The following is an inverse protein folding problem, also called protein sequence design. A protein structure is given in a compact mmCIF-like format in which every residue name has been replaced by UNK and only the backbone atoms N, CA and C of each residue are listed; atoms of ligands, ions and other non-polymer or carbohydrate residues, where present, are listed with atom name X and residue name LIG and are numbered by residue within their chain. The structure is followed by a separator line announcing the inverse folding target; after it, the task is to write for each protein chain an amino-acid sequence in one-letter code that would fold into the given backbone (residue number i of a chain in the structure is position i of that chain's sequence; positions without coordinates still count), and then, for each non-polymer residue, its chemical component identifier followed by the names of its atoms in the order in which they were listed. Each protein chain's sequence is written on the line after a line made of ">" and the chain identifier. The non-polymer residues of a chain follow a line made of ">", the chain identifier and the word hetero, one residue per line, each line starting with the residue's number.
data_IF_895325489796
#
_entry.id   IF_895325489796
#
_cell.length_a   1.000
_cell.length_b   1.000
_cell.length_c   1.000
_cell.angle_alpha   90.00
_cell.angle_beta   90.00
_cell.angle_gamma   90.00
#
_symmetry.space_group_name_H-M   'P 1'
#
loop_
_entity.id
_entity.type
_entity.pdbx_description
1 polymer ?
#
# COMPACT_ATOMS: atom_id res chain seq x y z
N UNK A 1 -7.38 -4.76 -36.44
CA UNK A 1 -8.88 -5.84 -36.20
C UNK A 1 -8.27 -7.36 -36.78
N UNK A 2 -8.84 -8.09 -36.64
CA UNK A 2 -8.44 -9.39 -36.86
C UNK A 2 -8.23 -9.73 -38.09
N UNK A 3 -9.10 -8.83 -38.80
CA UNK A 3 -9.07 -9.11 -40.55
C UNK A 3 -7.87 -8.54 -41.10
N UNK A 4 -7.23 -7.66 -40.58
CA UNK A 4 -6.37 -7.02 -40.91
C UNK A 4 -4.95 -7.78 -41.03
N UNK A 5 -5.07 -8.62 -39.95
CA UNK A 5 -3.86 -9.71 -39.95
C UNK A 5 -3.96 -10.72 -40.36
N UNK A 6 -4.61 -10.79 -41.44
CA UNK A 6 -5.13 -12.14 -42.68
C UNK A 6 -4.04 -12.03 -43.62
N UNK A 7 -3.30 -13.11 -43.59
CA UNK A 7 -2.25 -13.40 -44.46
C UNK A 7 -1.04 -12.34 -43.82
N UNK A 8 -1.58 -11.79 -42.57
CA UNK A 8 0.17 -11.68 -42.17
C UNK A 8 0.85 -12.26 -41.06
N UNK A 9 2.05 -12.71 -41.19
CA UNK A 9 2.72 -13.18 -40.18
C UNK A 9 4.00 -12.62 -39.50
N UNK A 10 3.90 -12.41 -38.20
CA UNK A 10 5.04 -11.79 -37.34
C UNK A 10 6.33 -12.40 -37.29
N UNK A 11 6.94 -11.49 -37.76
CA UNK A 11 8.41 -11.54 -37.34
C UNK A 11 9.44 -10.93 -36.69
N UNK A 12 10.51 -11.71 -36.19
CA UNK A 12 11.65 -10.56 -35.33
C UNK A 12 13.18 -10.97 -36.46
N UNK A 13 13.35 -9.47 -36.55
CA UNK A 13 15.26 -9.70 -36.94
C UNK A 13 15.70 -10.36 -35.99
N UNK A 14 16.66 -11.02 -36.88
CA UNK A 14 17.83 -11.74 -36.82
C UNK A 14 19.18 -11.15 -37.52
N UNK A 15 20.51 -11.94 -37.10
CA UNK A 15 21.54 -11.64 -38.08
C UNK A 15 21.84 -13.27 -38.44
N UNK A 16 22.36 -13.66 -39.37
CA UNK A 16 23.04 -14.59 -39.86
C UNK A 16 24.79 -14.48 -39.30
N UNK A 17 25.25 -15.64 -39.58
CA UNK A 17 27.17 -16.06 -39.57
C UNK A 17 27.48 -14.84 -40.04
N UNK A 18 26.93 -14.22 -40.97
CA UNK A 18 27.28 -13.14 -42.29
C UNK A 18 27.38 -11.62 -41.61
N UNK A 19 26.77 -11.51 -40.52
CA UNK A 19 25.88 -10.61 -39.93
C UNK A 19 25.33 -9.54 -41.15
N UNK A 20 24.37 -10.50 -41.83
CA UNK A 20 23.52 -9.88 -42.53
C UNK A 20 21.78 -9.96 -42.18
N UNK A 21 20.99 -9.23 -41.91
CA UNK A 21 19.93 -9.42 -41.10
C UNK A 21 19.24 -10.63 -41.98
N UNK A 22 17.81 -10.92 -41.17
CA UNK A 22 17.23 -12.34 -41.65
C UNK A 22 15.88 -12.16 -40.87
N UNK A 23 14.80 -12.51 -41.01
CA UNK A 23 13.49 -12.72 -40.56
C UNK A 23 13.09 -13.93 -40.20
N UNK A 24 13.06 -13.74 -38.60
CA UNK A 24 12.93 -15.34 -38.17
C UNK A 24 11.18 -15.10 -37.63
N UNK A 25 10.55 -16.16 -38.72
CA UNK A 25 8.70 -16.33 -38.27
C UNK A 25 8.86 -16.48 -36.37
N UNK A 26 7.77 -16.15 -35.68
CA UNK A 26 7.45 -15.99 -34.56
C UNK A 26 6.12 -17.18 -34.93
N UNK A 27 6.56 -18.33 -34.04
CA UNK A 27 5.31 -19.48 -34.03
C UNK A 27 4.02 -18.54 -33.46
N UNK A 28 2.66 -19.11 -33.61
CA UNK A 28 1.46 -17.91 -33.07
C UNK A 28 1.03 -18.44 -31.73
N UNK A 29 1.73 -19.77 -31.35
CA UNK A 29 1.27 -19.78 -29.50
C UNK A 29 2.24 -18.91 -28.75
N UNK A 30 3.25 -18.45 -29.52
CA UNK A 30 4.09 -17.22 -28.80
C UNK A 30 3.39 -15.58 -28.79
N UNK A 31 2.92 -15.58 -30.51
CA UNK A 31 2.04 -14.20 -30.54
C UNK A 31 0.91 -13.93 -29.50
N UNK A 32 0.15 -15.42 -29.43
CA UNK A 32 -1.55 -15.49 -28.71
C UNK A 32 -0.89 -14.94 -27.16
N UNK A 33 0.20 -15.58 -26.42
CA UNK A 33 0.58 -16.09 -25.24
C UNK A 33 1.23 -14.40 -24.84
N UNK A 34 1.87 -13.85 -26.07
CA UNK A 34 2.13 -12.31 -25.62
C UNK A 34 1.03 -11.24 -25.52
N UNK A 35 -0.12 -11.68 -26.38
CA UNK A 35 -1.58 -10.81 -26.28
C UNK A 35 -1.84 -10.86 -24.69
N UNK A 36 -2.24 -12.35 -24.28
CA UNK A 36 -3.06 -12.82 -23.18
C UNK A 36 -2.08 -12.05 -21.96
N UNK A 37 -1.14 -11.99 -22.11
CA UNK A 37 -0.18 -11.51 -20.69
C UNK A 37 0.03 -9.94 -20.92
N UNK A 38 -0.46 -9.18 -22.17
CA UNK A 38 -0.41 -7.80 -22.55
C UNK A 38 -1.78 -7.41 -21.78
N UNK A 39 -2.58 -8.33 -22.12
CA UNK A 39 -3.85 -7.93 -21.94
C UNK A 39 -4.18 -7.83 -20.35
N UNK A 40 -3.76 -9.33 -19.84
CA UNK A 40 -3.77 -9.05 -18.30
C UNK A 40 -3.20 -8.25 -17.45
N UNK A 41 -2.05 -7.62 -18.25
CA UNK A 41 -1.45 -6.65 -17.35
C UNK A 41 -2.39 -5.10 -17.26
N UNK A 42 -2.65 -5.28 -18.55
CA UNK A 42 -3.43 -3.93 -18.44
C UNK A 42 -4.91 -3.97 -17.73
N UNK A 43 -5.18 -5.07 -17.76
CA UNK A 43 -6.40 -5.67 -16.67
C UNK A 43 -5.87 -4.96 -15.04
N UNK A 44 -4.86 -5.97 -14.73
CA UNK A 44 -4.27 -5.31 -13.64
C UNK A 44 -4.14 -3.92 -13.00
N UNK A 45 -3.35 -3.49 -13.83
CA UNK A 45 -3.49 -1.90 -14.02
C UNK A 45 -4.45 -1.08 -13.81
N UNK A 46 -5.58 -1.38 -15.00
CA UNK A 46 -6.97 -0.46 -14.42
C UNK A 46 -7.30 -0.78 -13.23
N UNK A 47 -7.21 -2.07 -12.14
CA UNK A 47 -7.84 -2.77 -11.16
C UNK A 47 -6.98 -2.13 -10.02
N UNK A 48 -5.77 -1.68 -10.16
CA UNK A 48 -5.09 -0.80 -8.77
C UNK A 48 -5.18 0.69 -10.03
N UNK A 49 -5.64 1.15 -10.42
CA UNK A 49 -5.84 2.60 -10.85
C UNK A 49 -4.57 3.42 -11.36
N UNK A 50 -3.56 2.47 -11.62
CA UNK A 50 -2.23 2.72 -11.93
C UNK A 50 -2.31 3.58 -13.15
N UNK A 51 -3.12 3.37 -14.00
CA UNK A 51 -3.51 4.20 -15.44
C UNK A 51 -4.28 5.05 -15.18
N UNK A 52 -5.13 5.51 -14.40
CA UNK A 52 -5.51 6.79 -13.53
C UNK A 52 -5.11 7.79 -14.01
N UNK A 53 -4.65 8.30 -14.93
CA UNK A 53 -4.33 9.61 -15.21
C UNK A 53 -5.37 10.63 -14.53
N UNK A 54 -5.55 11.33 -13.67
CA UNK A 54 -6.29 12.52 -12.72
C UNK A 54 -6.15 13.55 -13.77
N UNK A 55 -6.77 14.09 -14.54
CA UNK A 55 -6.34 15.72 -14.86
C UNK A 55 -7.11 16.48 -13.47
N UNK A 56 -6.22 16.86 -12.89
CA UNK A 56 -6.19 18.17 -11.63
C UNK A 56 -6.50 19.07 -11.84
N UNK A 57 -6.66 19.60 -13.22
CA UNK A 57 -6.98 20.86 -13.65
C UNK A 57 -8.52 20.64 -13.71
N UNK A 58 -8.82 19.38 -14.33
CA UNK A 58 -10.31 19.12 -14.72
C UNK A 58 -11.35 19.32 -13.35
N UNK A 59 -10.34 18.61 -12.51
CA UNK A 59 -10.97 18.12 -11.60
C UNK A 59 -10.92 19.26 -10.13
N UNK A 60 -10.12 20.37 -10.57
CA UNK A 60 -9.90 21.49 -10.12
C UNK A 60 -11.35 22.59 -10.40
N UNK A 61 -11.38 22.47 -11.67
CA UNK A 61 -12.36 23.27 -12.50
C UNK A 61 -13.90 22.53 -12.13
N UNK A 62 -13.83 21.52 -12.02
CA UNK A 62 -15.76 20.72 -11.20
C UNK A 62 -15.61 21.78 -10.08
N UNK A 63 -14.63 21.23 -9.26
CA UNK A 63 -14.71 21.18 -7.74
C UNK A 63 -15.09 22.91 -7.38
N UNK A 64 -14.43 23.91 -8.07
CA UNK A 64 -14.68 25.09 -8.37
C UNK A 64 -16.27 25.77 -8.79
N UNK A 65 -16.38 25.00 -9.66
CA UNK A 65 -17.78 25.08 -10.00
C UNK A 65 -19.17 24.54 -9.18
N UNK A 66 -18.92 23.28 -8.27
CA UNK A 66 -19.79 22.86 -7.40
C UNK A 66 -19.19 23.73 -6.33
N UNK A 67 -17.92 24.08 -5.49
CA UNK A 67 -18.07 25.00 -4.71
C UNK A 67 -18.78 26.84 -4.80
N UNK A 68 -18.62 27.13 -6.14
CA UNK A 68 -19.66 28.35 -6.34
C UNK A 68 -21.39 27.99 -6.54
N UNK A 69 -21.77 26.82 -6.61
CA UNK A 69 -22.96 26.91 -6.91
C UNK A 69 -23.50 26.01 -5.53
N UNK A 70 -22.61 25.68 -4.71
CA UNK A 70 -23.02 24.91 -2.53
C UNK A 70 -22.96 26.42 -1.97
N UNK A 71 -22.62 27.76 -2.53
CA UNK A 71 -22.17 28.84 -1.52
C UNK A 71 -23.62 29.40 -1.88
N UNK A 72 -23.86 29.63 -3.12
CA UNK A 72 -24.99 30.46 -4.34
C UNK A 72 -26.09 30.09 -3.07
N UNK A 73 -26.19 28.67 -2.81
CA UNK A 73 -27.71 27.97 -2.62
C UNK A 73 -27.28 27.87 -0.89
N UNK A 74 -26.52 28.54 -0.34
CA UNK A 74 -26.50 28.65 0.95
C UNK A 74 -26.39 29.66 1.09
N UNK A 75 -26.11 30.94 1.00
CA UNK A 75 -26.34 32.22 1.01
C UNK A 75 -27.82 32.39 0.43
N UNK A 76 -28.46 31.54 -0.33
CA UNK A 76 -29.77 32.24 -0.88
C UNK A 76 -30.68 31.63 0.51
N UNK A 77 -30.69 29.94 1.00
CA UNK A 77 -31.08 29.55 1.69
C UNK A 77 -31.13 30.61 3.47
N UNK A 78 -29.64 31.19 3.21
CA UNK A 78 -29.91 32.45 4.23
C UNK A 78 -30.91 33.46 4.31
N UNK A 79 -30.54 33.75 2.75
CA UNK A 79 -31.19 35.16 2.64
C UNK A 79 -33.21 34.84 2.53
N UNK A 80 -33.49 33.87 2.10
CA UNK A 80 -34.77 33.08 2.72
C UNK A 80 -35.09 32.83 4.47
N UNK A 81 -34.36 33.57 4.95
CA UNK A 81 -35.20 33.12 6.50
C UNK A 81 -34.20 31.82 7.25
N UNK A 82 -33.85 31.38 7.03
CA UNK A 82 -32.44 30.90 8.11
C UNK A 82 -32.35 29.38 8.52
N UNK A 83 -32.56 27.96 7.58
CA UNK A 83 -32.17 27.04 7.95
C UNK A 83 -30.37 26.77 7.71
N UNK A 84 -29.56 26.84 8.82
CA UNK A 84 -28.27 26.87 8.91
C UNK A 84 -27.85 25.21 8.47
N UNK A 85 -28.48 24.16 8.67
CA UNK A 85 -28.35 23.21 8.64
C UNK A 85 -27.49 22.74 7.62
N UNK A 86 -27.75 23.36 6.47
CA UNK A 86 -27.24 23.17 4.87
C UNK A 86 -25.65 22.94 5.24
N UNK A 87 -24.88 24.14 6.16
CA UNK A 87 -23.74 24.26 6.21
C UNK A 87 -22.88 23.61 6.88
N UNK A 88 -23.91 22.06 7.89
CA UNK A 88 -22.89 22.03 8.72
C UNK A 88 -22.28 20.47 7.80
N UNK A 89 -23.22 20.06 5.97
CA UNK A 89 -22.11 19.43 5.29
C UNK A 89 -20.63 19.66 4.85
N UNK A 90 -20.46 21.06 5.08
CA UNK A 90 -19.49 21.21 4.47
C UNK A 90 -18.06 21.33 5.27
N UNK A 91 -18.50 21.02 6.62
CA UNK A 91 -17.34 21.61 8.04
C UNK A 91 -16.49 20.41 8.37
N UNK A 92 -16.83 19.09 7.73
CA UNK A 92 -16.14 18.17 8.56
C UNK A 92 -15.78 16.65 7.88
N UNK A 93 -14.76 16.19 7.48
CA UNK A 93 -14.64 14.70 7.58
C UNK A 93 -14.98 14.17 9.16
N UNK A 94 -15.34 13.34 9.20
CA UNK A 94 -15.52 12.88 10.96
C UNK A 94 -15.07 11.36 10.53
N UNK A 95 -13.46 11.45 10.91
CA UNK A 95 -12.87 10.36 10.70
C UNK A 95 -12.69 10.18 12.47
N UNK A 96 -13.65 9.71 13.48
CA UNK A 96 -13.07 9.36 14.58
C UNK A 96 -12.49 8.05 14.41
N UNK A 97 -11.27 7.53 14.80
CA UNK A 97 -10.64 6.86 15.46
C UNK A 97 -10.23 6.82 17.14
N UNK A 98 -10.81 6.71 17.79
CA UNK A 98 -10.49 6.61 19.15
C UNK A 98 -9.26 6.04 19.83
N UNK A 99 -8.40 6.44 19.72
CA UNK A 99 -6.94 6.02 20.62
C UNK A 99 -7.68 5.04 21.83
N UNK A 100 -6.61 3.96 22.26
CA UNK A 100 -7.12 3.25 23.66
C UNK A 100 -6.21 3.81 24.24
N UNK A 101 -6.63 3.81 25.44
CA UNK A 101 -5.96 4.16 26.85
C UNK A 101 -4.85 3.70 27.04
N UNK A 102 -4.04 4.42 27.71
CA UNK A 102 -2.56 4.37 28.54
C UNK A 102 -2.35 3.69 29.53
N UNK A 103 -1.36 2.59 29.61
CA UNK A 103 -1.17 1.92 31.26
C UNK A 103 -0.07 1.25 30.48
N UNK A 104 1.08 0.91 31.97
CA UNK A 104 1.90 1.81 32.66
C UNK A 104 2.78 2.52 32.12
N UNK A 105 3.79 3.05 32.13
CA UNK A 105 5.13 3.84 31.54
C UNK A 105 6.19 3.02 31.74
N UNK A 106 7.28 2.91 30.34
CA UNK A 106 7.98 2.27 30.15
C UNK A 106 9.63 2.81 31.46
N UNK A 107 9.09 1.63 32.64
CA UNK A 107 10.02 1.82 33.76
C UNK A 107 11.52 1.78 32.97
N UNK A 108 12.55 2.68 33.51
CA UNK A 108 13.97 2.73 32.98
C UNK A 108 15.11 1.88 31.95
N UNK A 109 14.50 1.96 30.69
CA UNK A 109 14.94 1.69 29.64
C UNK A 109 16.28 2.40 29.17
N UNK A 110 17.58 1.95 29.24
CA UNK A 110 18.97 2.68 28.58
C UNK A 110 18.57 3.35 27.33
N UNK A 111 17.31 3.13 26.89
CA UNK A 111 17.18 3.53 25.05
C UNK A 111 15.86 4.21 25.32
N UNK A 112 15.53 5.18 24.36
CA UNK A 112 13.83 5.98 24.01
C UNK A 112 13.28 4.63 23.50
N UNK A 113 12.10 4.15 24.16
CA UNK A 113 11.13 3.37 23.67
C UNK A 113 10.24 3.57 22.48
N UNK A 114 10.56 2.80 20.56
CA UNK A 114 9.99 3.13 19.87
C UNK A 114 9.61 1.57 19.82
N UNK A 115 7.94 1.91 19.84
CA UNK A 115 6.87 0.47 19.46
C UNK A 115 7.27 -0.05 18.15
N UNK A 116 7.45 -1.15 17.92
CA UNK A 116 7.12 -2.14 16.71
C UNK A 116 5.95 -1.68 15.90
N UNK A 117 6.22 -1.29 14.06
CA UNK A 117 5.23 -0.62 13.96
C UNK A 117 5.23 -1.84 12.41
N UNK A 118 4.00 -1.28 11.10
CA UNK A 118 4.56 -2.14 10.09
C UNK A 118 3.49 -1.43 9.14
N UNK A 119 4.16 -0.93 7.82
CA UNK A 119 3.39 -0.61 6.69
C UNK A 119 2.82 -0.98 6.21
N UNK A 120 1.31 -1.19 6.87
CA UNK A 120 0.14 -2.11 6.69
C UNK A 120 0.02 -2.39 5.06
N UNK A 121 0.23 -0.99 4.13
CA UNK A 121 -0.27 -1.16 2.79
C UNK A 121 0.66 -2.15 1.80
N UNK A 122 2.31 -2.05 2.39
CA UNK A 122 3.16 -2.97 1.66
C UNK A 122 2.62 -4.67 2.07
N UNK A 123 2.32 -4.85 3.16
CA UNK A 123 2.23 -6.31 3.72
C UNK A 123 1.50 -7.09 2.56
N UNK A 124 1.95 -8.09 2.16
CA UNK A 124 1.76 -9.45 1.48
C UNK A 124 0.80 -10.42 1.90
N UNK A 125 0.62 -10.62 3.17
CA UNK A 125 -0.22 -11.42 3.78
C UNK A 125 0.52 -12.69 3.77
N UNK A 126 2.03 -12.98 3.94
CA UNK A 126 3.08 -14.24 4.06
C UNK A 126 2.32 -14.85 4.99
N UNK A 127 1.67 -14.88 6.27
CA UNK A 127 1.27 -15.31 8.15
C UNK A 127 2.41 -15.36 8.65
N UNK A 128 4.11 -15.22 8.14
CA UNK A 128 5.07 -15.15 8.93
C UNK A 128 5.27 -14.77 10.12
N UNK A 129 4.92 -13.30 9.89
CA UNK A 129 4.23 -12.79 11.31
C UNK A 129 3.59 -12.64 12.53
N UNK A 130 2.56 -13.00 11.76
CA UNK A 130 1.19 -13.89 12.71
C UNK A 130 2.26 -15.25 13.58
N UNK A 131 2.59 -15.41 12.70
CA UNK A 131 2.72 -17.38 13.53
C UNK A 131 4.05 -16.87 14.31
N UNK A 132 4.52 -16.22 13.90
CA UNK A 132 5.87 -16.06 14.94
C UNK A 132 5.95 -15.01 16.51
N UNK A 133 4.98 -14.26 16.32
CA UNK A 133 4.77 -13.45 16.68
C UNK A 133 2.86 -12.69 17.25
N UNK A 134 1.87 -14.09 17.05
CA UNK A 134 0.68 -13.86 17.18
C UNK A 134 -0.05 -12.98 18.22
N UNK A 135 0.80 -12.96 19.43
CA UNK A 135 0.10 -11.60 20.20
C UNK A 135 0.36 -10.07 19.69
N UNK A 136 1.77 -9.88 18.94
CA UNK A 136 1.99 -8.37 18.36
C UNK A 136 1.39 -8.20 16.93
N UNK A 137 1.02 -9.45 16.07
CA UNK A 137 0.53 -8.94 14.86
C UNK A 137 -0.55 -9.57 14.41
N UNK A 138 -1.61 -8.90 14.09
CA UNK A 138 -2.67 -10.06 13.65
C UNK A 138 -3.23 -8.77 12.12
N UNK A 139 -4.05 -10.21 11.40
CA UNK A 139 -4.41 -9.49 10.12
C UNK A 139 -5.58 -8.15 10.62
N UNK A 140 -5.80 -7.29 10.13
CA UNK A 140 -7.13 -6.25 9.67
C UNK A 140 -8.38 -6.86 8.71
N UNK A 141 -9.63 -6.51 8.40
CA UNK A 141 -10.62 -6.82 7.48
C UNK A 141 -9.60 -6.78 6.05
N UNK A 142 -8.47 -6.20 5.74
CA UNK A 142 -8.50 -6.02 4.42
C UNK A 142 -7.15 -7.13 4.29
N UNK A 143 -6.71 -7.96 5.41
CA UNK A 143 -6.11 -8.86 5.35
C UNK A 143 -4.36 -8.35 5.31
N UNK A 144 -4.28 -7.19 5.91
CA UNK A 144 -2.68 -6.52 6.00
C UNK A 144 -2.48 -6.79 7.60
N UNK A 145 -1.27 -7.30 7.74
CA UNK A 145 -0.56 -7.00 9.43
C UNK A 145 -0.69 -5.69 9.61
N UNK A 146 -1.73 -5.93 11.09
CA UNK A 146 -1.31 -4.67 11.54
C UNK A 146 -0.58 -4.90 13.36
N UNK A 147 -0.13 -3.82 13.68
CA UNK A 147 0.18 -4.44 15.71
C UNK A 147 -1.24 -4.19 16.53
N UNK A 148 -0.90 -5.08 17.10
CA UNK A 148 -2.07 -5.51 18.39
C UNK A 148 -1.85 -5.23 19.55
N UNK A 149 -0.28 -5.50 19.82
CA UNK A 149 0.10 -5.31 21.11
C UNK A 149 1.65 -5.22 21.27
N UNK A 150 2.27 -4.24 20.86
CA UNK A 150 3.81 -3.94 20.84
C UNK A 150 4.62 -4.69 22.07
N UNK A 151 4.18 -4.94 22.63
CA UNK A 151 4.53 -5.92 23.92
C UNK A 151 4.48 -7.03 24.28
N UNK A 152 3.76 -7.64 23.08
CA UNK A 152 2.85 -9.08 23.12
C UNK A 152 3.64 -10.30 23.32
N UNK A 153 5.45 -9.84 23.04
CA UNK A 153 6.04 -11.13 22.70
C UNK A 153 7.20 -10.19 23.16
N UNK A 154 8.73 -11.30 23.20
CA UNK A 154 10.14 -10.85 23.28
C UNK A 154 10.31 -10.37 21.73
N UNK A 155 11.38 -8.90 22.29
CA UNK A 155 12.04 -8.45 20.95
C UNK A 155 12.68 -9.52 19.83
N UNK A 156 13.49 -10.39 20.42
CA UNK A 156 13.98 -11.63 19.75
C UNK A 156 12.97 -12.17 18.54
N UNK A 157 11.99 -12.22 19.12
CA UNK A 157 10.19 -12.67 17.91
C UNK A 157 10.14 -11.98 16.96
N UNK A 158 10.01 -10.33 17.62
CA UNK A 158 9.64 -9.48 16.55
C UNK A 158 10.72 -8.83 15.80
N UNK A 159 11.82 -9.07 16.22
CA UNK A 159 13.11 -8.84 14.85
C UNK A 159 13.39 -10.11 14.10
N UNK A 160 12.65 -11.74 14.42
CA UNK A 160 12.76 -12.78 13.54
C UNK A 160 11.51 -12.35 12.80
N UNK A 161 10.41 -11.52 12.89
CA UNK A 161 9.32 -11.52 12.24
C UNK A 161 9.84 -10.10 10.90
N UNK A 162 10.42 -9.28 11.51
CA UNK A 162 10.81 -8.61 10.85
C UNK A 162 11.92 -8.90 9.73
N UNK A 163 12.96 -9.77 9.99
CA UNK A 163 13.81 -10.60 9.18
C UNK A 163 13.38 -11.27 8.27
N UNK A 164 12.07 -12.14 8.29
CA UNK A 164 11.39 -12.89 7.68
C UNK A 164 10.45 -11.82 6.65
N UNK A 165 9.94 -11.40 7.24
CA UNK A 165 8.83 -10.70 6.47
C UNK A 165 9.25 -10.32 4.85
N UNK A 166 8.48 -10.98 3.84
CA UNK A 166 9.04 -11.23 2.19
C UNK A 166 8.51 -9.96 1.43
N UNK A 167 7.94 -8.74 2.45
CA UNK A 167 7.82 -7.45 2.17
C UNK A 167 8.63 -6.49 2.80
N UNK A 168 9.49 -7.05 3.37
CA UNK A 168 10.01 -5.98 4.17
C UNK A 168 9.35 -4.49 4.74
N UNK A 169 7.96 -4.82 5.05
CA UNK A 169 6.92 -3.49 6.10
C UNK A 169 7.09 -3.45 7.41
N UNK A 170 8.07 -4.41 8.16
CA UNK A 170 7.68 -4.55 9.22
C UNK A 170 9.02 -3.93 9.80
N UNK A 171 8.77 -3.45 11.28
CA UNK A 171 9.34 -2.47 11.94
C UNK A 171 9.66 -2.56 12.97
N UNK A 172 11.04 -3.40 13.29
CA UNK A 172 10.72 -3.36 15.30
C UNK A 172 10.73 -2.82 16.22
N UNK A 173 11.35 -1.43 15.58
CA UNK A 173 11.81 -0.75 17.10
C UNK A 173 12.31 -0.88 17.45
N UNK A 174 12.66 -0.38 19.15
CA UNK A 174 13.61 -0.68 19.80
C UNK A 174 12.68 -1.69 20.94
N UNK A 175 13.43 -2.71 22.19
CA UNK A 175 13.30 -3.43 22.82
C UNK A 175 12.47 -3.03 23.78
N UNK A 176 11.08 -3.59 24.08
CA UNK A 176 10.57 -2.86 25.50
C UNK A 176 11.00 -3.48 27.03
N UNK A 177 11.81 -4.37 26.52
CA UNK A 177 12.15 -5.17 27.77
C UNK A 177 14.04 -5.83 27.81
N UNK A 178 14.82 -4.17 28.38
CA UNK A 178 16.10 -4.17 28.84
C UNK A 178 16.68 -5.82 29.37
N UNK A 179 15.98 -6.44 29.73
CA UNK A 179 16.84 -7.85 30.76
C UNK A 179 16.97 -8.36 29.50
N UNK A 180 16.32 -8.67 28.61
CA UNK A 180 16.30 -10.23 27.71
C UNK A 180 17.82 -9.99 27.35
N UNK A 181 17.98 -11.75 26.87
CA UNK A 181 19.39 -11.95 26.40
C UNK A 181 19.28 -11.36 25.39
N UNK A 182 20.89 -11.27 24.88
CA UNK A 182 21.62 -10.41 23.60
C UNK A 182 21.01 -9.53 22.99
N UNK A 183 19.76 -8.44 23.72
CA UNK A 183 19.46 -7.35 23.79
C UNK A 183 20.17 -6.47 22.77
N UNK A 184 21.24 -6.10 23.00
CA UNK A 184 22.33 -5.48 22.27
C UNK A 184 22.48 -6.25 20.44
N UNK A 185 22.49 -7.15 20.54
CA UNK A 185 22.74 -8.10 19.23
C UNK A 185 21.31 -8.11 18.46
N UNK A 186 20.29 -7.95 19.33
CA UNK A 186 19.08 -7.85 18.39
C UNK A 186 18.53 -6.63 17.67
N UNK A 187 19.18 -5.38 18.60
CA UNK A 187 18.95 -4.29 18.42
C UNK A 187 19.93 -3.76 17.11
N UNK A 188 21.05 -4.45 16.77
CA UNK A 188 22.04 -4.37 15.59
C UNK A 188 21.56 -5.33 14.52
N UNK A 189 21.13 -6.10 14.41
CA UNK A 189 19.96 -6.88 13.15
C UNK A 189 18.94 -6.39 13.33
N UNK A 190 18.10 -5.36 14.13
CA UNK A 190 17.25 -4.56 13.83
C UNK A 190 16.95 -3.49 13.36
N UNK A 191 18.34 -2.80 13.38
CA UNK A 191 18.35 -1.66 12.26
C UNK A 191 18.66 -1.26 10.94
N UNK A 192 18.62 -2.75 10.30
CA UNK A 192 18.34 -2.80 8.85
C UNK A 192 16.80 -2.83 8.19
N UNK A 193 15.87 -2.56 9.96
CA UNK A 193 14.17 -2.68 9.60
C UNK A 193 13.98 -1.68 9.96
N UNK A 194 14.26 -0.17 10.06
CA UNK A 194 13.91 0.58 10.97
C UNK A 194 13.37 2.06 9.79
#
# INVERSE_FOLDING_TARGET
>A
EEDEREGKFPYIWATDNKNRLMRVLVAQEIVTSTEERRDFWQQLKSLVGVDRQVDLDQVRAVAKAEMAQSITAGLLALANGGDTSALASIALPASGDAMPAALPSAANLPWEYEPVWVETPECTACDECTDLAPRVFKYNDQKQAVVIDPKGAPFKDIVKAAEKCTAGCLHPGTPWNAGEKDVEKLMKRAEKYQ
#
